data_IF_197726393580
#
_entry.id   IF_197726393580
#
_cell.length_a   1.000
_cell.length_b   1.000
_cell.length_c   1.000
_cell.angle_alpha   90.00
_cell.angle_beta   90.00
_cell.angle_gamma   90.00
#
_symmetry.space_group_name_H-M   'P 1'
#
loop_
_entity.id
_entity.type
_entity.pdbx_description
1 polymer ?
#
# COMPACT_ATOMS: atom_id res chain seq x y z
N UNK A 1 21.97 -42.21 49.18
CA UNK A 1 22.65 -41.45 47.81
C UNK A 1 21.68 -40.31 47.48
N UNK A 2 21.88 -39.43 47.76
CA UNK A 2 20.92 -37.62 46.68
C UNK A 2 20.96 -37.64 45.51
N UNK A 3 20.08 -37.42 44.95
CA UNK A 3 19.84 -37.31 43.84
C UNK A 3 19.52 -36.05 43.26
N UNK A 4 20.59 -35.27 42.16
CA UNK A 4 20.59 -34.10 42.36
C UNK A 4 19.36 -34.08 40.52
N UNK A 5 18.14 -33.55 40.34
CA UNK A 5 17.91 -32.73 39.02
C UNK A 5 18.43 -31.68 38.94
N UNK A 6 19.78 -31.39 38.09
CA UNK A 6 19.60 -30.05 37.30
C UNK A 6 18.53 -29.80 36.69
N UNK A 7 18.22 -28.65 36.71
CA UNK A 7 16.70 -27.97 35.88
C UNK A 7 17.86 -26.96 34.76
N UNK A 8 18.20 -27.09 33.42
CA UNK A 8 18.50 -26.20 32.74
C UNK A 8 17.35 -25.48 32.15
N UNK A 9 17.32 -24.21 32.68
CA UNK A 9 16.62 -23.29 32.11
C UNK A 9 16.74 -22.52 31.33
N UNK A 10 15.84 -23.12 29.85
CA UNK A 10 16.45 -22.74 28.76
C UNK A 10 15.85 -21.12 28.72
N UNK A 11 16.31 -19.55 28.96
CA UNK A 11 15.75 -18.38 28.97
C UNK A 11 15.72 -18.07 27.62
N UNK A 12 14.26 -18.33 27.01
CA UNK A 12 14.48 -17.34 25.43
C UNK A 12 14.34 -16.06 25.43
N UNK A 13 15.20 -15.23 25.61
CA UNK A 13 15.40 -13.88 25.02
C UNK A 13 14.32 -13.32 23.92
N UNK A 14 13.49 -13.58 23.72
CA UNK A 14 12.70 -13.31 23.07
C UNK A 14 12.95 -11.32 22.82
N UNK A 15 13.89 -10.77 22.20
CA UNK A 15 13.96 -9.70 21.46
C UNK A 15 13.22 -9.29 20.87
N UNK A 16 12.09 -8.19 20.98
CA UNK A 16 11.02 -7.65 20.35
C UNK A 16 11.95 -6.22 19.64
N UNK A 17 13.15 -6.56 18.72
CA UNK A 17 13.68 -5.77 18.46
C UNK A 17 12.43 -4.75 17.23
N UNK A 18 12.25 -3.33 17.63
CA UNK A 18 10.91 -2.84 17.22
C UNK A 18 11.66 -2.35 16.52
N UNK A 19 11.93 -2.53 14.86
CA UNK A 19 12.23 -2.02 13.35
C UNK A 19 12.00 -0.46 13.91
N UNK A 20 12.69 0.20 13.30
CA UNK A 20 12.71 1.68 13.24
C UNK A 20 11.77 2.20 12.04
N UNK A 21 10.70 3.60 12.59
CA UNK A 21 9.94 3.64 11.47
C UNK A 21 10.07 5.54 11.21
N UNK A 22 9.82 5.54 9.96
CA UNK A 22 9.96 7.41 9.77
C UNK A 22 8.68 7.29 9.59
N UNK A 23 8.06 8.48 9.60
CA UNK A 23 6.49 9.36 9.09
C UNK A 23 7.14 10.01 8.18
N UNK A 24 6.52 9.78 6.74
CA UNK A 24 6.79 10.03 5.39
C UNK A 24 5.21 10.85 5.44
N UNK A 25 5.32 12.12 4.36
CA UNK A 25 4.21 13.21 4.06
C UNK A 25 4.08 12.57 2.74
N UNK A 26 3.22 13.00 1.71
CA UNK A 26 2.44 12.86 0.56
C UNK A 26 1.80 13.74 0.53
N UNK A 27 2.06 14.82 -0.59
CA UNK A 27 0.74 15.78 -0.88
C UNK A 27 0.70 15.65 -2.48
N UNK A 28 -0.48 16.00 -2.81
CA UNK A 28 -0.58 15.88 -4.26
C UNK A 28 -2.29 16.59 -4.58
N UNK A 29 -2.55 17.58 -6.04
CA UNK A 29 -3.99 17.75 -5.78
C UNK A 29 -4.81 16.94 -6.49
N UNK A 30 -6.03 16.83 -6.79
CA UNK A 30 -7.36 16.56 -7.31
C UNK A 30 -8.80 17.25 -7.58
N UNK A 31 -9.13 17.58 -8.61
CA UNK A 31 -10.16 18.49 -8.77
C UNK A 31 -10.21 19.67 -7.82
N UNK A 32 -9.28 20.33 -7.84
CA UNK A 32 -8.78 21.74 -7.17
C UNK A 32 -8.59 21.46 -5.47
N UNK A 33 -8.52 20.01 -4.84
CA UNK A 33 -8.56 19.70 -3.55
C UNK A 33 -7.17 19.67 -3.31
N UNK A 34 -6.29 19.46 -2.42
CA UNK A 34 -5.44 19.50 -1.72
C UNK A 34 -5.78 18.15 -0.93
N UNK A 35 -5.33 16.97 -1.53
CA UNK A 35 -4.93 15.74 -0.65
C UNK A 35 -3.70 15.64 0.02
N UNK A 36 -3.68 15.43 1.36
CA UNK A 36 -2.27 15.41 2.33
C UNK A 36 -2.20 13.59 2.81
N UNK A 37 -1.15 12.71 2.87
CA UNK A 37 -1.38 11.64 3.31
C UNK A 37 -0.29 11.50 3.94
N UNK A 38 -0.62 11.17 5.38
CA UNK A 38 0.66 10.52 6.31
C UNK A 38 0.91 8.95 6.75
N UNK A 39 1.93 8.96 6.62
CA UNK A 39 2.50 7.19 6.72
C UNK A 39 3.34 7.31 7.81
N UNK A 40 3.49 6.02 8.33
CA UNK A 40 4.78 5.70 9.32
C UNK A 40 5.50 3.99 8.02
N UNK A 41 6.41 4.26 7.95
CA UNK A 41 6.76 3.30 6.66
C UNK A 41 8.45 2.51 7.63
N UNK A 42 9.08 1.37 7.34
CA UNK A 42 10.54 1.24 7.84
C UNK A 42 11.37 2.28 7.13
N UNK A 43 12.18 2.60 8.72
CA UNK A 43 13.33 3.55 8.21
C UNK A 43 14.49 2.62 7.17
N UNK A 44 15.37 3.77 6.69
CA UNK A 44 16.43 3.09 5.57
C UNK A 44 16.19 2.73 4.62
N UNK A 45 15.55 3.74 3.95
CA UNK A 45 15.05 4.33 2.53
C UNK A 45 15.88 5.15 1.60
N UNK A 46 15.74 4.56 0.23
CA UNK A 46 16.06 5.36 -1.06
C UNK A 46 14.56 6.07 -1.67
N UNK A 47 14.50 6.94 -1.38
CA UNK A 47 13.29 8.07 -2.35
C UNK A 47 13.54 8.14 -3.54
N UNK A 48 12.75 8.12 -4.31
CA UNK A 48 12.37 8.44 -5.75
C UNK A 48 11.39 9.06 -6.19
N UNK A 49 11.34 10.04 -6.47
CA UNK A 49 9.71 10.66 -6.21
C UNK A 49 9.32 11.22 -8.35
N UNK A 50 8.38 10.94 -8.92
CA UNK A 50 8.04 11.40 -10.10
C UNK A 50 6.65 11.80 -9.93
N UNK A 51 6.89 13.02 -10.94
CA UNK A 51 5.84 13.84 -10.86
C UNK A 51 5.46 14.06 -12.68
N UNK A 52 4.27 14.22 -13.03
CA UNK A 52 3.91 14.91 -14.27
C UNK A 52 2.31 15.64 -14.74
N UNK A 53 2.34 17.19 -14.62
CA UNK A 53 1.11 17.45 -14.50
C UNK A 53 0.99 17.59 -12.68
N UNK A 54 -0.58 16.61 -12.91
CA UNK A 54 -1.24 16.99 -11.52
C UNK A 54 -1.01 15.78 -10.80
N UNK A 55 -0.11 14.60 -11.36
CA UNK A 55 0.30 13.64 -11.26
C UNK A 55 1.57 12.93 -10.30
N UNK A 56 1.47 12.44 -9.21
CA UNK A 56 2.91 12.47 -8.59
C UNK A 56 2.50 10.77 -7.59
N UNK A 57 3.85 10.70 -7.28
CA UNK A 57 4.36 9.10 -6.69
C UNK A 57 5.49 9.56 -6.08
N UNK A 58 5.63 8.71 -4.77
CA UNK A 58 6.85 8.59 -3.94
C UNK A 58 6.98 6.88 -3.99
N UNK A 59 8.22 6.98 -4.31
CA UNK A 59 8.52 4.94 -4.05
C UNK A 59 9.55 5.42 -3.00
N UNK A 60 9.83 4.41 -2.04
CA UNK A 60 10.65 4.30 -0.84
C UNK A 60 11.33 2.65 -1.09
N UNK A 61 12.45 2.71 -1.33
CA UNK A 61 13.21 1.38 -1.88
C UNK A 61 13.80 1.16 -0.97
N UNK A 62 14.09 -0.30 -0.25
CA UNK A 62 14.55 -0.87 0.79
C UNK A 62 15.67 -2.02 -0.22
N UNK A 63 16.58 -1.94 0.74
CA UNK A 63 18.26 -2.69 0.72
C UNK A 63 17.85 -3.91 -0.57
N UNK A 64 16.77 -4.81 0.30
CA UNK A 64 15.97 -5.40 -0.23
C UNK A 64 15.42 -5.87 -1.60
N UNK A 65 14.90 -4.56 -2.13
CA UNK A 65 14.63 -4.47 -3.29
C UNK A 65 12.95 -4.31 -2.83
N UNK A 66 12.61 -4.78 -2.01
CA UNK A 66 10.94 -4.61 -1.49
C UNK A 66 10.82 -2.74 -1.58
N UNK A 67 9.73 -2.41 -1.87
CA UNK A 67 9.00 -1.17 -2.03
C UNK A 67 7.84 -0.81 -1.55
N UNK A 68 7.76 0.69 -0.91
CA UNK A 68 6.68 0.57 -0.49
C UNK A 68 6.45 1.81 -1.50
N UNK A 69 5.03 2.44 -2.17
CA UNK A 69 4.71 3.64 -2.45
C UNK A 69 3.49 4.29 -2.38
N UNK A 70 3.32 5.41 -2.62
CA UNK A 70 2.10 6.36 -2.59
C UNK A 70 1.75 7.53 -3.62
N UNK A 71 1.49 7.06 -4.52
CA UNK A 71 0.92 7.65 -6.19
C UNK A 71 -0.57 8.05 -6.39
N UNK A 72 -1.08 9.16 -6.72
CA UNK A 72 -2.33 9.10 -7.99
C UNK A 72 -1.88 9.00 -9.34
N UNK A 73 -0.99 7.92 -9.74
CA UNK A 73 -0.75 7.51 -11.19
C UNK A 73 -2.11 6.43 -11.24
N UNK A 74 -2.69 6.15 -12.74
CA UNK A 74 -2.98 4.94 -12.88
C UNK A 74 -2.28 3.91 -13.19
N UNK A 75 -0.72 4.43 -13.42
CA UNK A 75 -0.05 3.19 -13.81
C UNK A 75 0.85 2.92 -12.98
N UNK A 76 0.60 3.17 -11.69
CA UNK A 76 1.62 2.53 -10.24
C UNK A 76 2.51 1.34 -10.05
N UNK A 77 3.12 1.22 -9.47
CA UNK A 77 3.57 0.15 -9.21
C UNK A 77 3.49 -1.17 -9.30
N UNK A 78 2.03 -1.38 -9.25
CA UNK A 78 1.02 -2.69 -8.96
C UNK A 78 0.22 -3.03 -9.88
N UNK A 79 0.87 -1.97 -11.01
CA UNK A 79 -0.26 -1.79 -12.16
C UNK A 79 -0.21 -3.36 -12.85
N UNK A 80 0.81 -3.85 -13.06
CA UNK A 80 1.05 -5.09 -13.36
C UNK A 80 0.51 -6.09 -12.68
N UNK A 81 0.59 -6.31 -11.60
CA UNK A 81 0.15 -7.35 -10.35
C UNK A 81 -1.38 -7.33 -10.47
N UNK A 82 -1.89 -6.06 -10.45
CA UNK A 82 -3.53 -5.93 -10.77
C UNK A 82 -3.97 -6.48 -11.71
N UNK A 83 -3.71 -6.21 -13.43
CA UNK A 83 -3.82 -6.76 -14.18
C UNK A 83 -3.64 -8.00 -14.44
N UNK A 84 -2.91 -8.93 -13.68
CA UNK A 84 -2.74 -10.31 -13.92
C UNK A 84 -4.39 -11.08 -13.24
N UNK A 85 -4.71 -10.42 -12.27
CA UNK A 85 -5.62 -10.59 -11.17
C UNK A 85 -6.94 -10.67 -12.84
N UNK A 86 -7.08 -10.45 -13.55
CA UNK A 86 -7.88 -10.14 -15.12
C UNK A 86 -8.65 -9.21 -15.13
N UNK A 87 -8.83 -8.94 -16.11
CA UNK A 87 -9.34 -7.34 -16.92
C UNK A 87 -10.69 -7.48 -16.33
N UNK A 88 -11.41 -7.81 -15.44
CA UNK A 88 -12.70 -7.25 -15.03
C UNK A 88 -12.47 -7.01 -13.53
N UNK A 89 -11.27 -7.44 -12.99
CA UNK A 89 -10.76 -6.57 -11.57
C UNK A 89 -10.31 -5.45 -11.94
N UNK A 90 -8.85 -5.32 -12.87
CA UNK A 90 -8.30 -4.35 -13.81
C UNK A 90 -8.94 -3.34 -13.56
N UNK A 91 -10.06 -3.51 -14.76
CA UNK A 91 -10.94 -2.35 -15.26
C UNK A 91 -11.93 -1.90 -13.79
N UNK A 92 -12.37 -2.37 -13.02
CA UNK A 92 -12.72 -2.20 -11.82
C UNK A 92 -11.96 -1.20 -10.92
N UNK A 93 -10.82 -1.76 -11.09
CA UNK A 93 -10.03 -1.00 -10.01
C UNK A 93 -9.22 0.30 -10.81
N UNK A 94 -9.27 0.39 -11.87
CA UNK A 94 -8.69 1.31 -12.51
C UNK A 94 -9.84 2.69 -13.56
N UNK A 95 -11.47 2.31 -13.04
CA UNK A 95 -12.18 2.62 -13.68
C UNK A 95 -11.73 4.47 -13.79
N UNK A 96 -12.78 5.19 -14.21
CA UNK A 96 -12.61 6.78 -14.13
C UNK A 96 -13.84 6.60 -13.04
N UNK A 97 -13.72 7.29 -12.11
CA UNK A 97 -14.92 7.63 -11.00
C UNK A 97 -15.39 8.72 -11.53
N UNK A 98 -15.07 9.76 -11.65
CA UNK A 98 -15.78 10.68 -12.15
C UNK A 98 -16.73 10.61 -13.33
N UNK A 99 -16.17 9.99 -14.07
CA UNK A 99 -17.43 9.36 -15.25
C UNK A 99 -18.10 8.52 -15.10
N UNK A 100 -17.50 7.59 -14.15
CA UNK A 100 -18.68 6.52 -12.85
C UNK A 100 -19.95 6.96 -12.53
N UNK A 101 -19.71 8.59 -11.79
CA UNK A 101 -20.58 9.13 -11.26
C UNK A 101 -21.18 9.91 -12.47
N UNK A 102 -20.89 10.64 -13.18
CA UNK A 102 -21.68 11.09 -14.21
C UNK A 102 -22.30 10.15 -14.99
N UNK A 103 -22.54 8.95 -15.42
CA UNK A 103 -22.90 7.77 -16.02
C UNK A 103 -24.37 7.46 -15.00
N UNK A 104 -24.17 7.97 -13.69
CA UNK A 104 -24.98 7.25 -13.29
C UNK A 104 -25.84 8.12 -12.76
N UNK A 105 -25.73 9.07 -12.56
CA UNK A 105 -26.42 10.16 -12.23
C UNK A 105 -27.50 10.76 -13.79
N UNK A 106 -26.64 10.80 -14.50
CA UNK A 106 -27.33 10.93 -16.36
C UNK A 106 -29.01 9.84 -16.18
N UNK A 107 -28.47 8.47 -16.01
CA UNK A 107 -28.94 7.43 -15.80
C UNK A 107 -29.98 7.49 -15.22
N UNK A 108 -29.89 8.43 -13.85
CA UNK A 108 -30.83 8.40 -12.57
C UNK A 108 -30.70 6.78 -11.98
N UNK A 109 -30.20 6.23 -12.28
CA UNK A 109 -29.68 4.53 -11.64
C UNK A 109 -28.05 4.32 -11.36
N UNK A 110 -28.23 3.00 -10.32
CA UNK A 110 -26.32 2.54 -11.11
C UNK A 110 -26.38 1.37 -12.02
N UNK A 111 -26.20 2.08 -12.99
CA UNK A 111 -25.52 1.22 -14.09
C UNK A 111 -23.86 0.92 -14.29
N UNK A 112 -23.23 1.89 -13.46
CA UNK A 112 -21.92 1.33 -13.34
C UNK A 112 -21.63 1.36 -11.50
N UNK A 113 -20.90 0.28 -11.20
CA UNK A 113 -20.80 0.24 -9.45
C UNK A 113 -19.92 1.03 -9.70
N UNK A 114 -19.72 2.20 -8.71
CA UNK A 114 -18.54 2.77 -7.66
C UNK A 114 -18.25 2.17 -7.13
N UNK A 115 -16.67 2.43 -7.22
CA UNK A 115 -15.92 1.67 -6.01
C UNK A 115 -16.09 1.93 -4.98
N UNK A 116 -16.01 1.50 -3.56
CA UNK A 116 -16.18 2.10 -2.45
C UNK A 116 -15.12 2.86 -1.98
N UNK A 117 -15.25 3.27 -0.97
CA UNK A 117 -14.56 4.04 -0.14
C UNK A 117 -13.03 3.78 -0.04
N UNK A 118 -12.53 2.80 -0.34
CA UNK A 118 -11.40 1.54 -0.16
C UNK A 118 -11.22 0.85 -0.93
N UNK A 119 -10.53 0.21 -1.76
CA UNK A 119 -10.87 -0.48 -2.45
C UNK A 119 -9.00 -1.94 -2.28
N UNK A 120 -9.15 -2.80 -1.48
CA UNK A 120 -8.00 -3.16 -1.48
C UNK A 120 -7.57 -5.00 -2.26
N UNK A 121 -6.22 -4.69 -2.84
CA UNK A 121 -5.83 -5.89 -3.64
C UNK A 121 -4.54 -5.95 -3.36
N UNK A 122 -4.71 -7.93 -3.15
CA UNK A 122 -3.01 -8.04 -2.92
C UNK A 122 -2.68 -9.58 -3.08
N UNK A 123 -1.61 -10.32 -3.38
CA UNK A 123 -1.59 -11.14 -3.75
C UNK A 123 0.53 -11.63 -3.53
N UNK A 124 0.82 -12.67 -4.42
CA UNK A 124 1.95 -13.19 -4.38
C UNK A 124 2.59 -13.13 -5.55
N UNK A 125 3.76 -13.11 -6.23
CA UNK A 125 4.15 -12.80 -7.45
C UNK A 125 4.83 -14.30 -7.76
N UNK A 126 5.49 -13.82 -9.06
CA UNK A 126 5.86 -15.50 -9.77
C UNK A 126 7.37 -15.70 -8.58
N UNK A 127 7.61 -14.64 -8.48
CA UNK A 127 8.59 -14.69 -7.23
C UNK A 127 8.60 -15.20 -5.70
N UNK A 128 7.54 -15.52 -4.89
CA UNK A 128 7.03 -16.02 -3.95
C UNK A 128 7.35 -14.96 -3.01
N UNK A 129 7.13 -13.42 -3.56
CA UNK A 129 6.91 -12.41 -3.06
C UNK A 129 5.91 -11.58 -3.15
N UNK A 130 5.51 -11.12 -2.04
CA UNK A 130 4.03 -10.02 -1.63
C UNK A 130 4.05 -9.09 -2.17
N UNK A 131 3.03 -8.48 -2.61
CA UNK A 131 2.02 -7.28 -2.84
C UNK A 131 0.54 -6.90 -2.19
N UNK A 132 0.49 -5.91 -2.06
CA UNK A 132 -0.59 -5.16 -1.70
C UNK A 132 -0.72 -3.99 -2.07
N UNK A 133 -2.45 -3.18 -2.67
CA UNK A 133 -2.44 -1.93 -3.44
C UNK A 133 -3.64 -1.71 -2.27
N UNK A 134 -3.78 -0.48 -1.98
CA UNK A 134 -4.92 0.64 -1.08
C UNK A 134 -5.20 1.23 -2.20
N UNK A 135 -6.73 1.11 -2.94
CA UNK A 135 -6.77 2.25 -3.34
C UNK A 135 -8.04 3.33 -2.46
N UNK A 136 -7.82 4.54 -2.18
CA UNK A 136 -8.63 5.49 -1.29
C UNK A 136 -8.35 6.75 -2.17
N UNK A 137 -10.35 6.61 -2.91
CA UNK A 137 -10.25 7.57 -4.21
C UNK A 137 -9.56 7.59 -4.93
N UNK A 138 -8.32 8.69 -5.35
CA UNK A 138 -7.56 8.72 -6.16
C UNK A 138 -5.88 8.73 -5.70
N UNK A 139 -6.24 8.16 -4.96
CA UNK A 139 -4.54 7.61 -3.90
C UNK A 139 -4.55 6.36 -4.63
N UNK A 140 -3.52 5.76 -4.67
CA UNK A 140 -2.81 4.45 -3.82
C UNK A 140 -1.96 4.55 -3.74
N UNK A 141 -1.77 3.46 -2.52
CA UNK A 141 -0.64 3.64 -1.42
C UNK A 141 -0.59 1.29 -1.20
N UNK A 142 0.62 1.03 -1.13
CA UNK A 142 0.87 -0.22 -1.73
C UNK A 142 2.05 -0.40 -1.10
N UNK A 143 2.49 -1.87 -1.32
CA UNK A 143 3.62 -2.60 -1.38
C UNK A 143 4.01 -3.52 -2.64
N UNK A 144 5.46 -3.76 -2.73
CA UNK A 144 5.34 -4.69 -3.98
C UNK A 144 6.92 -5.17 -3.71
N UNK A 145 7.36 -6.89 -3.68
CA UNK A 145 8.41 -7.62 -3.60
C UNK A 145 9.01 -7.66 -2.02
N UNK A 146 8.20 -7.42 -1.18
CA UNK A 146 8.07 -7.90 0.09
C UNK A 146 8.18 -9.71 0.68
N UNK A 147 9.41 -9.93 1.09
CA UNK A 147 9.18 -11.02 1.74
C UNK A 147 8.32 -11.57 2.97
N UNK A 148 8.26 -12.71 3.17
CA UNK A 148 7.14 -13.43 3.83
C UNK A 148 7.38 -12.74 5.36
N UNK A 149 8.32 -12.84 5.69
CA UNK A 149 8.94 -12.30 7.19
C UNK A 149 8.95 -10.47 7.29
N UNK A 150 8.54 -10.02 6.45
CA UNK A 150 8.81 -8.63 6.29
C UNK A 150 6.77 -8.27 6.23
N UNK A 151 6.21 -9.03 5.22
CA UNK A 151 4.77 -8.52 5.32
C UNK A 151 4.43 -8.26 6.35
N UNK A 152 4.10 -8.06 7.63
CA UNK A 152 3.70 -7.75 8.80
C UNK A 152 4.39 -6.67 8.94
N UNK A 153 5.52 -6.37 9.03
CA UNK A 153 5.76 -4.89 9.08
C UNK A 153 5.68 -4.01 8.14
N UNK A 154 5.54 -4.20 6.90
CA UNK A 154 4.64 -3.35 5.47
C UNK A 154 3.12 -3.44 5.86
N UNK A 155 2.41 -4.66 6.11
CA UNK A 155 1.02 -4.53 6.27
C UNK A 155 0.71 -3.45 7.57
N UNK A 156 1.39 -2.97 8.71
CA UNK A 156 1.38 -3.00 10.02
C UNK A 156 1.43 -1.28 9.14
N UNK A 157 2.90 -0.91 8.51
CA UNK A 157 2.90 0.50 7.77
C UNK A 157 1.66 1.51 6.79
N UNK A 158 1.13 0.23 5.94
CA UNK A 158 -0.31 0.57 5.59
C UNK A 158 -1.51 0.74 6.40
N UNK A 159 -1.32 0.27 7.59
CA UNK A 159 -2.71 1.03 8.57
C UNK A 159 -2.60 2.12 9.24
N UNK A 160 -1.23 2.81 8.95
CA UNK A 160 -0.82 3.76 9.65
C UNK A 160 -1.26 5.15 9.12
N UNK A 161 -2.03 4.85 7.69
CA UNK A 161 -2.28 5.85 6.62
C UNK A 161 -3.35 6.70 7.44
N UNK A 162 -2.97 8.28 7.02
CA UNK A 162 -4.15 8.84 7.50
C UNK A 162 -3.99 9.89 6.29
N UNK A 163 -4.86 10.28 5.80
CA UNK A 163 -5.60 11.11 4.75
C UNK A 163 -6.17 12.08 4.70
N UNK A 164 -6.21 13.37 5.10
CA UNK A 164 -6.98 14.62 4.69
C UNK A 164 -7.08 15.42 3.90
N UNK A 165 -7.99 15.26 3.38
CA UNK A 165 -8.93 16.65 2.66
C UNK A 165 -9.74 17.40 2.95
N UNK A 166 -9.06 18.59 2.84
CA UNK A 166 -9.95 19.98 3.18
C UNK A 166 -11.37 19.97 3.05
#
# INVERSE_FOLDING_TARGET
MKRYLIYLGIIIFTSCNSVAQTLVKYDTYSNNQSIKVKMKIPSEFDLKRYEVTVEKENQYFYMDSSIIYISNFTNNPNYSNIKQLGDSIANYRFQDEELTKSINEQMNKEVVKPLPDSLVLFGIDENNLFWKDIKIGKISIGYLKVSEDKKELFDKSLKTVKIKQP
#
